data_IF_396406409540
#
_entry.id   IF_396406409540
#
_cell.length_a   1.000
_cell.length_b   1.000
_cell.length_c   1.000
_cell.angle_alpha   90.00
_cell.angle_beta   90.00
_cell.angle_gamma   90.00
#
_symmetry.space_group_name_H-M   'P 1'
#
loop_
_entity.id
_entity.type
_entity.pdbx_description
1 polymer ?
#
# COMPACT_ATOMS: atom_id res chain seq x y z
N UNK A 1 1.06 -20.89 -19.23
CA UNK A 1 1.11 -19.01 -19.37
C UNK A 1 2.03 -18.33 -19.79
N UNK A 2 2.70 -17.67 -20.30
CA UNK A 2 3.67 -16.75 -20.37
C UNK A 2 4.17 -15.72 -18.74
N UNK A 3 4.93 -15.54 -18.85
CA UNK A 3 5.23 -14.34 -17.98
C UNK A 3 4.72 -12.52 -18.81
N UNK A 4 3.98 -11.61 -18.04
CA UNK A 4 3.45 -10.25 -18.50
C UNK A 4 5.15 -9.80 -18.81
N UNK A 5 5.17 -8.57 -19.84
CA UNK A 5 6.39 -8.44 -20.01
C UNK A 5 6.73 -7.41 -19.17
N UNK A 6 6.57 -6.96 -19.00
CA UNK A 6 6.39 -5.27 -17.54
C UNK A 6 6.76 -6.34 -15.89
N UNK A 7 6.14 -6.85 -15.77
CA UNK A 7 6.66 -7.82 -14.99
C UNK A 7 7.81 -8.83 -14.71
N UNK A 8 8.27 -9.19 -16.10
CA UNK A 8 9.51 -9.51 -16.54
C UNK A 8 10.44 -8.60 -16.32
N UNK A 9 10.25 -7.32 -16.73
CA UNK A 9 11.18 -6.60 -17.05
C UNK A 9 11.61 -5.65 -15.27
N UNK A 10 10.07 -6.02 -14.65
CA UNK A 10 10.39 -5.51 -13.01
C UNK A 10 11.91 -6.15 -12.31
N UNK A 11 11.34 -7.91 -12.62
CA UNK A 11 12.02 -8.80 -12.09
C UNK A 11 13.63 -8.64 -12.55
N UNK A 12 14.45 -8.56 -13.82
CA UNK A 12 15.46 -8.21 -13.89
C UNK A 12 15.67 -6.99 -13.75
N UNK A 13 15.14 -5.82 -13.12
CA UNK A 13 15.38 -4.67 -12.66
C UNK A 13 15.80 -4.53 -11.08
N UNK A 14 15.04 -5.90 -10.84
CA UNK A 14 15.06 -6.46 -9.00
C UNK A 14 16.52 -7.09 -8.93
N UNK A 15 16.49 -7.94 -9.82
CA UNK A 15 18.05 -9.54 -10.08
C UNK A 15 19.36 -8.43 -10.37
N UNK A 16 18.94 -7.59 -10.85
CA UNK A 16 20.09 -6.31 -10.94
C UNK A 16 20.38 -5.18 -9.98
N UNK A 17 19.70 -4.76 -9.17
CA UNK A 17 19.69 -3.93 -7.93
C UNK A 17 20.67 -4.52 -7.37
N UNK A 18 21.50 -3.36 -6.31
CA UNK A 18 22.37 -4.02 -4.75
C UNK A 18 21.63 -3.94 -3.82
N UNK A 19 20.00 -4.26 -4.35
CA UNK A 19 19.39 -3.75 -2.39
C UNK A 19 19.18 -5.52 -1.78
N UNK A 20 19.70 -4.81 -0.64
CA UNK A 20 19.37 -6.26 0.24
C UNK A 20 18.07 -7.24 0.36
N UNK A 21 18.00 -8.06 1.15
CA UNK A 21 16.61 -8.89 0.74
C UNK A 21 15.82 -8.14 1.87
N UNK A 22 14.12 -8.62 1.29
CA UNK A 22 13.31 -7.49 2.55
C UNK A 22 13.90 -8.55 4.01
N UNK A 23 13.86 -9.45 4.40
CA UNK A 23 14.52 -10.06 5.25
C UNK A 23 16.26 -9.28 5.98
N UNK A 24 16.50 -8.72 5.05
CA UNK A 24 17.99 -8.67 5.45
C UNK A 24 18.18 -6.73 6.02
N UNK A 25 18.95 -6.23 6.49
CA UNK A 25 19.42 -5.22 7.19
C UNK A 25 18.09 -4.70 8.74
N UNK A 26 17.78 -3.38 8.70
CA UNK A 26 17.22 -3.02 9.81
C UNK A 26 15.53 -2.91 9.55
N UNK A 27 14.38 -3.04 10.24
CA UNK A 27 13.01 -2.79 9.87
C UNK A 27 12.87 -1.72 9.33
N UNK A 28 13.89 -0.43 9.75
CA UNK A 28 13.21 0.75 9.16
C UNK A 28 14.03 0.60 7.62
N UNK A 29 15.45 0.83 7.47
CA UNK A 29 15.23 0.12 6.20
C UNK A 29 14.61 -0.46 5.30
N UNK A 30 13.94 -1.64 5.76
CA UNK A 30 12.95 -2.50 4.92
C UNK A 30 11.82 -1.50 4.89
N UNK A 31 11.13 -0.78 5.96
CA UNK A 31 10.15 0.36 5.91
C UNK A 31 9.78 1.22 4.33
N UNK A 32 11.17 1.78 4.86
CA UNK A 32 11.49 2.79 3.61
C UNK A 32 11.72 1.99 2.26
N UNK A 33 12.33 1.13 2.06
CA UNK A 33 12.34 0.32 0.45
C UNK A 33 11.25 -0.24 0.56
N UNK A 34 10.47 -0.73 0.79
CA UNK A 34 8.77 -0.71 0.79
C UNK A 34 8.32 0.53 0.40
N UNK A 35 8.26 1.29 1.03
CA UNK A 35 7.65 3.30 0.40
C UNK A 35 8.16 3.21 -0.91
N UNK A 36 9.53 3.03 -1.09
CA UNK A 36 10.33 3.84 -2.16
C UNK A 36 9.57 3.21 -3.41
N UNK A 37 9.52 1.43 -3.15
CA UNK A 37 8.78 0.43 -4.22
C UNK A 37 7.81 0.44 -4.63
N UNK A 38 7.12 1.27 -3.63
CA UNK A 38 5.07 1.40 -3.78
C UNK A 38 5.03 2.38 -4.65
N UNK A 39 5.77 3.68 -4.28
CA UNK A 39 5.60 4.68 -5.14
C UNK A 39 6.43 4.70 -6.30
N UNK A 40 7.34 3.95 -6.68
CA UNK A 40 7.78 3.59 -7.93
C UNK A 40 6.98 2.59 -8.93
N UNK A 41 6.22 1.77 -8.46
CA UNK A 41 5.28 0.91 -9.19
C UNK A 41 3.88 1.27 -8.84
N UNK A 42 3.65 2.32 -8.23
CA UNK A 42 2.36 2.69 -8.30
C UNK A 42 1.54 3.51 -8.89
N UNK A 43 0.54 2.79 -9.34
CA UNK A 43 -0.48 4.00 -10.12
C UNK A 43 -1.18 5.16 -9.20
N UNK A 44 -0.87 6.24 -10.25
CA UNK A 44 -1.47 7.39 -9.78
C UNK A 44 -3.28 7.12 -9.38
N UNK A 45 -3.84 7.27 -7.92
CA UNK A 45 -4.82 6.70 -7.24
C UNK A 45 -6.07 7.92 -8.22
N UNK A 46 -7.39 7.75 -8.51
CA UNK A 46 -8.34 8.93 -8.73
C UNK A 46 -8.57 10.03 -7.54
N UNK A 47 -8.74 11.00 -7.55
CA UNK A 47 -8.66 12.00 -6.60
C UNK A 47 -9.91 11.69 -5.97
N UNK A 48 -9.67 11.46 -4.77
CA UNK A 48 -11.03 10.74 -3.79
C UNK A 48 -11.86 12.73 -3.85
N UNK A 49 -13.19 12.82 -3.13
CA UNK A 49 -13.96 13.55 -2.73
C UNK A 49 -13.23 14.58 -1.53
N UNK A 50 -13.10 13.50 -0.52
CA UNK A 50 -12.23 13.79 0.59
C UNK A 50 -11.86 12.70 1.50
N UNK A 51 -10.42 12.68 2.43
CA UNK A 51 -9.91 11.71 3.28
C UNK A 51 -9.94 12.13 4.33
N UNK A 52 -10.67 11.45 5.43
CA UNK A 52 -10.50 11.87 6.87
C UNK A 52 -9.63 11.29 7.53
N UNK A 53 -9.36 11.56 8.67
CA UNK A 53 -8.51 10.77 9.46
C UNK A 53 -9.21 10.49 11.11
N UNK A 54 -9.52 9.14 11.48
CA UNK A 54 -10.65 9.06 13.03
C UNK A 54 -9.27 8.35 13.81
N UNK A 55 -9.72 7.97 14.40
CA UNK A 55 -9.26 7.22 15.64
C UNK A 55 -10.14 6.33 15.78
N UNK A 56 -10.18 4.87 15.98
CA UNK A 56 -11.18 3.78 16.29
C UNK A 56 -10.41 3.08 17.59
N UNK A 57 -11.12 2.70 18.94
CA UNK A 57 -10.98 2.35 20.06
C UNK A 57 -10.60 1.14 19.41
N UNK A 58 -9.37 0.84 19.78
CA UNK A 58 -9.36 -0.79 19.67
C UNK A 58 -8.96 -1.26 21.15
N UNK A 59 -8.31 -3.09 21.40
CA UNK A 59 -7.49 -3.23 22.90
C UNK A 59 -6.36 -2.82 22.83
N UNK A 60 -5.93 -2.39 22.07
CA UNK A 60 -4.15 -1.76 22.20
C UNK A 60 -4.00 -0.22 22.00
N UNK A 61 -5.21 0.53 22.35
CA UNK A 61 -5.55 1.84 22.19
C UNK A 61 -5.96 1.93 20.96
N UNK A 62 -6.16 3.49 20.69
CA UNK A 62 -6.67 3.82 19.60
C UNK A 62 -5.92 3.41 18.12
N UNK A 63 -6.79 3.10 17.24
CA UNK A 63 -6.17 2.53 15.58
C UNK A 63 -6.70 3.74 14.63
N UNK A 64 -5.64 4.44 13.68
CA UNK A 64 -5.57 5.15 13.22
C UNK A 64 -6.10 4.86 11.90
N UNK A 65 -7.11 5.34 11.51
CA UNK A 65 -7.96 4.83 9.72
C UNK A 65 -8.18 5.76 9.30
N UNK A 66 -7.82 6.02 7.81
CA UNK A 66 -8.68 6.69 6.64
C UNK A 66 -9.71 6.27 6.69
N UNK A 67 -10.90 6.78 6.29
CA UNK A 67 -12.24 7.35 5.34
C UNK A 67 -11.65 8.34 4.39
N UNK A 68 -12.09 7.23 3.20
CA UNK A 68 -11.82 7.76 2.16
C UNK A 68 -12.98 7.48 1.25
N UNK A 69 -13.34 8.63 1.02
CA UNK A 69 -14.71 9.10 0.20
C UNK A 69 -14.38 9.44 -1.10
N UNK A 70 -15.28 8.00 -2.19
CA UNK A 70 -15.18 8.48 -3.84
C UNK A 70 -15.81 9.79 -3.97
N UNK A 71 -15.16 10.34 -5.56
CA UNK A 71 -16.05 11.27 -6.27
C UNK A 71 -16.49 10.94 -7.18
N UNK A 72 -17.64 9.95 -6.59
CA UNK A 72 -18.79 9.30 -7.23
C UNK A 72 -20.24 9.36 -6.63
N UNK A 73 -21.12 10.61 -7.30
CA UNK A 73 -22.12 10.21 -6.90
C UNK A 73 -23.07 8.61 -6.46
N UNK A 74 -23.67 8.80 -5.62
CA UNK A 74 -24.12 7.24 -5.06
C UNK A 74 -25.45 7.18 -5.48
N UNK A 75 -25.67 5.76 -6.20
CA UNK A 75 -26.90 5.54 -6.81
C UNK A 75 -28.11 4.82 -5.71
N UNK A 76 -27.66 4.53 -4.38
CA UNK A 76 -28.38 4.37 -3.10
C UNK A 76 -27.21 4.40 -1.87
N UNK A 77 -28.00 3.82 -0.67
CA UNK A 77 -26.92 3.26 0.43
C UNK A 77 -25.38 2.98 0.09
N UNK A 78 -24.27 3.78 0.46
CA UNK A 78 -22.75 3.36 0.34
C UNK A 78 -22.76 2.13 0.89
N UNK A 79 -22.26 1.15 0.44
CA UNK A 79 -21.62 0.02 0.90
C UNK A 79 -19.94 0.50 1.66
N UNK A 80 -19.51 0.21 2.52
CA UNK A 80 -18.32 0.10 3.23
C UNK A 80 -16.92 -0.72 2.54
N UNK A 81 -16.21 -0.85 2.08
CA UNK A 81 -14.60 -1.81 2.26
C UNK A 81 -13.76 -1.03 3.15
N UNK A 82 -13.73 -2.16 4.39
CA UNK A 82 -12.61 -2.31 4.94
C UNK A 82 -11.63 -3.00 4.76
N UNK A 83 -10.81 -2.06 4.56
CA UNK A 83 -8.94 -2.27 4.14
C UNK A 83 -7.77 -2.78 5.05
N UNK A 84 -6.92 -3.17 5.21
CA UNK A 84 -6.10 -3.62 6.13
C UNK A 84 -4.89 -4.04 4.77
N UNK A 85 -3.91 -3.03 5.34
CA UNK A 85 -2.62 -2.43 3.95
C UNK A 85 -2.08 -4.11 4.31
N UNK A 86 -1.09 -4.52 3.22
CA UNK A 86 0.01 -5.92 3.12
C UNK A 86 1.19 -5.55 4.05
N UNK A 87 2.32 -6.44 3.55
CA UNK A 87 3.84 -6.17 4.31
C UNK A 87 4.04 -6.72 5.12
N UNK A 88 3.25 -8.32 5.43
CA UNK A 88 3.72 -9.65 6.03
C UNK A 88 3.66 -8.43 8.01
N UNK A 89 2.98 -7.88 8.25
CA UNK A 89 2.43 -7.42 9.58
C UNK A 89 3.72 -6.56 9.92
N UNK A 90 4.84 -6.33 9.04
CA UNK A 90 5.75 -5.59 9.58
C UNK A 90 6.42 -4.51 8.97
N UNK A 91 6.05 -3.87 7.53
CA UNK A 91 6.35 -3.21 6.88
C UNK A 91 4.71 -2.78 6.39
N UNK A 92 4.57 -1.38 5.55
CA UNK A 92 3.66 -0.77 5.24
C UNK A 92 3.60 0.77 5.43
#
# INVERSE_FOLDING_TARGET
>A
MSLDAQAAKLLEMTANSNAPALGEGTVAESRAGFATLTEMVGVKAPAPKSVTEVRIPGPGGAIRTLVITPDTQPTGPRPILIYYHGGGWVIG
#
